data_IF_717535117969
#
_entry.id   IF_717535117969
#
_cell.length_a   1.000
_cell.length_b   1.000
_cell.length_c   1.000
_cell.angle_alpha   90.00
_cell.angle_beta   90.00
_cell.angle_gamma   90.00
#
_symmetry.space_group_name_H-M   'P 1'
#
loop_
_entity.id
_entity.type
_entity.pdbx_description
1 polymer ?
#
# COMPACT_ATOMS: atom_id res chain seq x y z
N UNK A 1 17.80 -8.97 -1.62
CA UNK A 1 17.04 -8.12 -2.67
C UNK A 1 16.55 -7.52 -1.30
N UNK A 2 16.72 -6.00 -1.69
CA UNK A 2 16.16 -5.18 -0.83
C UNK A 2 14.95 -4.63 -1.01
N UNK A 3 14.68 -4.54 -2.35
CA UNK A 3 13.44 -3.98 -3.16
C UNK A 3 12.10 -4.29 -2.66
N UNK A 4 10.88 -3.66 -2.15
CA UNK A 4 9.51 -4.10 -2.45
C UNK A 4 8.80 -4.98 -3.50
N UNK A 5 8.36 -6.01 -3.11
CA UNK A 5 7.74 -6.86 -4.25
C UNK A 5 6.59 -7.44 -3.71
N UNK A 6 5.73 -6.61 -3.71
CA UNK A 6 4.18 -6.19 -3.52
C UNK A 6 3.71 -6.45 -2.17
N UNK A 7 2.39 -6.16 -1.98
CA UNK A 7 1.56 -6.04 -0.47
C UNK A 7 1.89 -7.56 -0.38
N UNK A 8 2.46 -8.77 -1.05
CA UNK A 8 2.30 -10.10 0.10
C UNK A 8 3.57 -10.85 0.69
N UNK A 9 4.60 -9.69 -0.09
CA UNK A 9 5.71 -9.58 0.98
C UNK A 9 6.07 -8.89 1.98
N UNK A 10 5.17 -7.71 2.23
CA UNK A 10 5.34 -7.17 3.40
C UNK A 10 5.41 -7.94 4.67
N UNK A 11 6.41 -7.62 5.80
CA UNK A 11 6.96 -7.72 7.04
C UNK A 11 6.12 -6.77 8.25
N UNK A 12 5.48 -7.72 9.14
CA UNK A 12 5.01 -6.51 10.56
C UNK A 12 5.89 -6.03 10.24
N UNK A 13 5.38 -4.39 11.31
CA UNK A 13 6.35 -3.47 11.76
C UNK A 13 6.70 -3.50 12.86
N UNK A 14 5.92 -4.44 13.44
CA UNK A 14 6.78 -4.83 14.75
C UNK A 14 6.68 -6.06 15.08
N UNK A 15 7.24 -6.71 15.35
CA UNK A 15 7.55 -8.57 15.92
C UNK A 15 7.12 -9.57 15.08
N UNK A 16 8.14 -8.92 13.92
CA UNK A 16 8.07 -9.70 12.35
C UNK A 16 8.68 -11.23 12.97
N UNK A 17 9.70 -11.39 14.15
CA UNK A 17 10.40 -12.80 14.35
C UNK A 17 11.23 -13.21 13.22
N UNK A 18 11.53 -12.92 12.23
CA UNK A 18 12.02 -13.49 11.28
C UNK A 18 11.24 -13.93 10.27
N UNK A 19 9.86 -13.59 10.30
CA UNK A 19 8.28 -13.94 9.75
C UNK A 19 7.71 -14.75 10.54
N UNK A 20 8.10 -15.49 11.61
CA UNK A 20 7.27 -16.26 12.08
C UNK A 20 5.69 -14.85 12.69
N UNK A 21 5.94 -13.53 12.92
CA UNK A 21 4.93 -12.91 13.67
C UNK A 21 4.00 -12.58 12.20
N UNK A 22 4.37 -12.25 10.92
CA UNK A 22 3.97 -12.25 10.24
C UNK A 22 3.23 -13.43 9.76
N UNK A 23 3.48 -14.73 9.78
CA UNK A 23 2.14 -16.09 9.67
C UNK A 23 1.71 -16.42 10.61
N UNK A 24 1.23 -15.59 11.50
CA UNK A 24 0.72 -16.11 13.03
C UNK A 24 -0.07 -14.74 12.78
N UNK A 25 0.10 -13.80 12.34
CA UNK A 25 -0.89 -12.45 12.29
C UNK A 25 -1.67 -13.02 10.83
N UNK A 26 -1.62 -13.59 9.73
CA UNK A 26 -2.00 -13.75 8.52
C UNK A 26 -3.00 -15.13 8.95
N UNK A 27 -2.64 -16.35 9.84
CA UNK A 27 -3.14 -17.08 10.31
C UNK A 27 -4.62 -16.44 11.23
N UNK A 28 -4.54 -15.42 12.56
CA UNK A 28 -5.17 -14.78 13.17
C UNK A 28 -6.58 -14.72 12.12
N UNK A 29 -6.00 -13.51 11.22
CA UNK A 29 -7.13 -12.74 10.79
C UNK A 29 -7.75 -13.76 9.68
N UNK A 30 -7.56 -14.77 9.00
CA UNK A 30 -8.46 -15.91 8.73
C UNK A 30 -9.12 -16.78 8.92
N UNK A 31 -8.67 -17.11 10.38
CA UNK A 31 -9.40 -17.54 11.46
C UNK A 31 -10.40 -16.54 12.07
N UNK A 32 -10.62 -15.32 12.08
CA UNK A 32 -11.39 -14.12 12.28
C UNK A 32 -12.23 -13.92 10.84
N UNK A 33 -12.02 -14.26 9.75
CA UNK A 33 -12.65 -13.87 8.35
C UNK A 33 -12.16 -12.56 8.15
N UNK A 34 -10.91 -12.18 8.59
CA UNK A 34 -10.56 -10.91 7.80
C UNK A 34 -9.71 -10.68 6.29
N UNK A 35 -10.50 -9.98 5.85
CA UNK A 35 -9.76 -10.10 4.41
C UNK A 35 -8.19 -9.51 4.19
N UNK A 36 -7.79 -10.18 3.51
CA UNK A 36 -6.42 -10.18 2.91
C UNK A 36 -5.96 -8.82 2.70
N UNK A 37 -4.56 -8.11 2.90
CA UNK A 37 -4.66 -6.55 2.58
C UNK A 37 -4.81 -6.46 1.11
N UNK A 38 -4.65 -7.70 -0.09
CA UNK A 38 -4.63 -7.80 -1.36
C UNK A 38 -6.09 -7.48 -1.72
N UNK A 39 -6.84 -8.45 -1.10
CA UNK A 39 -8.06 -8.04 -0.89
C UNK A 39 -8.97 -7.17 -0.76
N UNK A 40 -8.31 -5.93 0.36
CA UNK A 40 -8.86 -4.79 0.55
C UNK A 40 -8.45 -3.72 -0.37
N UNK A 41 -6.81 -4.00 -0.87
CA UNK A 41 -6.93 -3.21 -1.88
C UNK A 41 -8.12 -3.43 -3.11
N UNK A 42 -8.07 -4.48 -3.86
CA UNK A 42 -8.60 -4.38 -4.81
C UNK A 42 -10.25 -4.28 -4.58
N UNK A 43 -10.94 -4.19 -3.72
CA UNK A 43 -12.07 -3.66 -3.08
C UNK A 43 -11.87 -2.35 -2.71
N UNK A 44 -10.79 -1.71 -2.27
CA UNK A 44 -10.59 -0.22 -2.26
C UNK A 44 -10.85 -0.02 -4.34
N UNK A 45 -9.92 -0.36 -5.14
CA UNK A 45 -10.14 -0.04 -6.27
C UNK A 45 -11.17 -0.20 -7.05
N UNK A 46 -12.32 -0.70 -6.33
CA UNK A 46 -13.48 -1.58 -6.92
C UNK A 46 -14.20 -0.73 -6.47
N UNK A 47 -14.14 0.20 -5.30
CA UNK A 47 -15.21 1.21 -4.79
C UNK A 47 -14.66 2.55 -5.13
N UNK A 48 -13.99 2.79 -5.93
CA UNK A 48 -13.52 4.32 -6.82
C UNK A 48 -12.26 4.84 -5.76
N UNK A 49 -12.01 4.02 -4.89
CA UNK A 49 -10.81 4.85 -4.53
C UNK A 49 -9.37 5.20 -5.57
N UNK A 50 -9.11 6.84 -5.41
CA UNK A 50 -8.12 7.18 -6.09
C UNK A 50 -6.95 7.10 -5.65
N UNK A 51 -6.28 6.04 -5.91
CA UNK A 51 -5.03 5.60 -5.63
C UNK A 51 -3.71 6.23 -6.50
N UNK A 52 -2.94 7.01 -5.82
CA UNK A 52 -1.77 7.47 -6.40
C UNK A 52 -0.11 7.37 -6.16
N UNK A 53 0.51 6.90 -7.25
CA UNK A 53 1.64 7.00 -7.33
C UNK A 53 2.31 8.08 -6.96
N UNK A 54 3.34 8.13 -5.24
CA UNK A 54 4.10 9.54 -5.56
C UNK A 54 5.39 9.61 -6.62
N UNK A 55 5.74 10.37 -7.58
CA UNK A 55 6.75 10.29 -8.78
C UNK A 55 8.02 10.27 -8.38
N UNK A 56 8.54 11.22 -7.25
CA UNK A 56 9.74 11.53 -6.27
C UNK A 56 9.98 9.94 -5.43
N UNK A 57 9.43 9.03 -5.26
CA UNK A 57 9.51 8.01 -4.22
C UNK A 57 9.74 7.34 -5.45
N UNK A 58 8.84 6.88 -6.89
CA UNK A 58 9.44 6.50 -7.95
C UNK A 58 10.67 6.37 -8.42
N UNK A 59 11.10 7.90 -8.45
CA UNK A 59 12.21 7.97 -9.12
C UNK A 59 13.67 8.04 -8.18
N UNK A 60 13.34 7.79 -6.53
CA UNK A 60 14.11 7.41 -5.64
C UNK A 60 14.35 5.89 -5.87
N UNK A 61 13.73 5.26 -6.11
CA UNK A 61 13.35 3.81 -5.87
C UNK A 61 13.44 3.19 -7.21
N UNK A 62 14.07 3.91 -8.18
CA UNK A 62 14.04 3.30 -9.39
C UNK A 62 12.77 2.62 -9.85
N UNK A 63 11.56 2.76 -9.88
CA UNK A 63 10.25 1.70 -10.00
C UNK A 63 9.82 2.61 -11.44
N UNK A 64 9.60 1.72 -12.33
CA UNK A 64 8.68 2.24 -13.99
C UNK A 64 7.43 1.99 -13.05
N UNK A 65 6.22 2.81 -14.17
CA UNK A 65 5.41 2.09 -14.36
C UNK A 65 4.65 1.13 -14.91
N UNK A 66 5.41 0.74 -15.70
CA UNK A 66 4.90 -0.68 -16.11
C UNK A 66 5.02 -2.16 -14.87
N UNK A 67 5.94 -1.85 -13.80
CA UNK A 67 5.81 -2.38 -12.43
C UNK A 67 4.62 -1.84 -11.72
N UNK A 68 3.98 -1.22 -12.08
CA UNK A 68 2.62 -0.89 -10.82
C UNK A 68 1.63 -1.32 -11.32
N UNK A 69 0.81 -1.78 -10.42
CA UNK A 69 -0.83 -2.33 -10.72
C UNK A 69 -1.69 -1.42 -12.08
N UNK A 70 -2.25 -1.62 -12.61
CA UNK A 70 -3.29 -0.88 -13.23
C UNK A 70 -4.25 0.11 -12.80
N UNK A 71 -4.79 1.23 -13.14
CA UNK A 71 -6.15 2.15 -12.32
C UNK A 71 -5.36 3.12 -11.53
N UNK A 72 -3.97 3.54 -11.56
CA UNK A 72 -3.67 4.50 -10.56
C UNK A 72 -2.76 5.50 -10.96
N UNK A 73 -2.94 6.79 -10.87
CA UNK A 73 -2.30 8.05 -10.82
C UNK A 73 -1.11 8.23 -10.62
N UNK A 74 -0.38 9.58 -11.07
CA UNK A 74 0.68 9.77 -10.60
C UNK A 74 0.87 10.92 -10.44
N UNK A 75 1.45 11.66 -8.99
CA UNK A 75 1.55 12.72 -8.30
C UNK A 75 2.88 13.07 -7.94
N UNK A 76 2.78 14.36 -7.51
CA UNK A 76 4.16 14.76 -6.74
C UNK A 76 3.05 15.51 -5.45
N UNK A 77 4.08 15.98 -4.69
CA UNK A 77 3.83 16.32 -2.91
C UNK A 77 2.77 17.89 -3.53
N UNK A 78 3.33 18.35 -4.46
CA UNK A 78 2.35 19.62 -4.59
C UNK A 78 0.29 19.45 -4.78
N UNK A 79 0.51 18.28 -5.47
CA UNK A 79 -0.98 17.88 -5.81
C UNK A 79 -1.42 16.97 -4.47
N UNK A 80 -0.76 16.18 -3.97
CA UNK A 80 -0.95 15.64 -2.83
C UNK A 80 -1.35 16.41 -1.35
N UNK A 81 -0.77 17.71 -1.38
CA UNK A 81 -0.84 19.27 -0.75
C UNK A 81 -2.38 19.78 -0.90
N UNK A 82 -2.61 19.68 -2.42
CA UNK A 82 -3.63 20.30 -2.59
C UNK A 82 -4.91 19.66 -2.45
N UNK A 83 -4.97 18.09 -2.58
CA UNK A 83 -5.81 17.18 -2.17
C UNK A 83 -6.20 16.98 -0.49
N UNK A 84 -4.78 16.95 -0.19
CA UNK A 84 -5.05 16.97 1.34
C UNK A 84 -5.74 18.37 2.01
N UNK A 85 -5.15 19.52 1.15
CA UNK A 85 -6.15 20.96 2.22
C UNK A 85 -7.68 20.59 1.84
N UNK A 86 -8.07 20.32 1.02
CA UNK A 86 -9.36 19.88 0.21
C UNK A 86 -9.93 19.15 1.30
N UNK A 87 -9.41 17.60 1.73
CA UNK A 87 -9.94 16.69 2.23
C UNK A 87 -10.20 17.26 3.78
N UNK A 88 -11.55 16.36 4.44
CA UNK A 88 -12.17 16.57 5.72
C UNK A 88 -10.83 16.24 6.43
N UNK A 89 -10.46 15.17 6.57
CA UNK A 89 -9.53 14.45 7.42
C UNK A 89 -8.15 14.18 5.67
N UNK A 90 -7.32 14.32 6.56
CA UNK A 90 -5.87 13.36 6.57
C UNK A 90 -5.27 12.58 7.02
N UNK A 91 -4.69 11.84 6.79
CA UNK A 91 -3.61 10.62 7.69
C UNK A 91 -2.07 10.67 7.02
N UNK A 92 -1.69 10.36 8.10
CA UNK A 92 -0.36 9.56 7.91
C UNK A 92 0.16 8.38 8.55
N UNK A 93 0.29 6.92 7.76
CA UNK A 93 0.44 6.16 8.59
C UNK A 93 1.22 5.15 7.50
#
# INVERSE_FOLDING_TARGET
MMMPRGSGRLKLSKMNMGGMGTAMMKKVMRDKHVDSLEDLIRHAIKNGVKIVACTMSMDVMGITKDELIDGIDYAGVGTYLGDAEQSNVNLFI
#
